data_IF_417991302840
#
_entry.id   IF_417991302840
#
_cell.length_a   1.000
_cell.length_b   1.000
_cell.length_c   1.000
_cell.angle_alpha   90.00
_cell.angle_beta   90.00
_cell.angle_gamma   90.00
#
_symmetry.space_group_name_H-M   'P 1'
#
loop_
_entity.id
_entity.type
_entity.pdbx_description
1 polymer ?
#
# COMPACT_ATOMS: atom_id res chain seq x y z
N UNK A 1 0.68 -9.09 20.66
CA UNK A 1 0.84 -10.08 19.19
C UNK A 1 2.62 -9.89 18.85
N UNK A 2 2.97 -10.46 18.80
CA UNK A 2 4.70 -10.99 18.61
C UNK A 2 4.86 -10.67 17.39
N UNK A 3 5.13 -9.40 16.91
CA UNK A 3 5.52 -9.06 15.64
C UNK A 3 7.48 -9.27 15.66
N UNK A 4 7.76 -10.14 14.66
CA UNK A 4 9.19 -10.54 14.24
C UNK A 4 9.86 -9.65 13.52
N UNK A 5 10.97 -9.02 13.01
CA UNK A 5 11.20 -8.51 12.24
C UNK A 5 12.96 -9.37 11.95
N UNK A 6 13.08 -9.81 10.51
CA UNK A 6 14.10 -9.75 10.15
C UNK A 6 14.65 -9.21 8.80
N UNK A 7 15.92 -8.69 8.98
CA UNK A 7 16.87 -8.31 7.94
C UNK A 7 17.14 -9.28 6.95
N UNK A 8 16.61 -9.10 5.47
CA UNK A 8 17.67 -9.38 4.63
C UNK A 8 18.94 -8.77 4.11
N UNK A 9 19.97 -10.22 4.05
CA UNK A 9 21.63 -9.67 3.53
C UNK A 9 21.07 -9.10 1.70
N UNK A 10 20.85 -7.66 1.67
CA UNK A 10 20.26 -6.86 0.23
C UNK A 10 21.51 -6.95 -0.90
N UNK A 11 21.05 -7.18 -1.83
CA UNK A 11 21.95 -7.06 -3.31
C UNK A 11 22.77 -5.51 -2.78
N UNK A 12 24.14 -5.82 -3.65
CA UNK A 12 24.79 -4.21 -3.20
C UNK A 12 23.73 -2.80 -4.27
N UNK A 13 24.20 -2.25 -3.16
CA UNK A 13 23.39 -0.57 -3.39
C UNK A 13 23.53 -0.51 -4.45
N UNK A 14 22.45 -0.46 -5.45
CA UNK A 14 22.29 0.91 -6.51
C UNK A 14 21.25 2.02 -5.82
N UNK A 15 21.77 3.11 -5.94
CA UNK A 15 21.16 3.76 -5.23
C UNK A 15 20.42 4.69 -5.85
N UNK A 16 18.54 4.45 -5.82
CA UNK A 16 17.59 4.99 -6.53
C UNK A 16 17.86 6.39 -5.41
N UNK A 17 17.11 7.62 -6.06
CA UNK A 17 17.06 9.42 -5.35
C UNK A 17 15.90 8.73 -4.62
N UNK A 18 15.49 9.58 -3.57
CA UNK A 18 14.75 9.92 -2.42
C UNK A 18 14.03 10.89 -3.07
N UNK A 19 12.97 10.39 -3.54
CA UNK A 19 12.06 10.93 -4.12
C UNK A 19 10.74 12.00 -2.94
N UNK A 20 10.58 13.31 -2.69
CA UNK A 20 10.04 13.80 -1.66
C UNK A 20 8.81 13.44 -2.11
N UNK A 21 7.65 13.27 -1.29
CA UNK A 21 6.34 12.64 -0.88
C UNK A 21 5.68 14.55 -0.63
N UNK A 22 5.05 14.46 -2.11
CA UNK A 22 4.12 16.12 -1.91
C UNK A 22 2.60 15.66 -1.31
N UNK A 23 2.39 15.77 -0.20
CA UNK A 23 1.04 15.61 -0.06
C UNK A 23 0.69 16.88 -0.51
N UNK A 24 -0.85 17.17 -1.15
CA UNK A 24 -1.44 17.56 -2.15
C UNK A 24 -2.52 17.89 -1.22
N UNK A 25 -2.87 19.46 -0.14
CA UNK A 25 -3.69 19.17 0.65
C UNK A 25 -5.23 19.83 0.05
N UNK A 26 -5.97 19.29 0.43
CA UNK A 26 -7.55 19.65 -0.11
C UNK A 26 -8.43 20.59 0.73
N UNK A 27 -8.69 20.83 -0.46
CA UNK A 27 -8.92 22.70 -0.46
C UNK A 27 -11.21 22.26 0.45
N UNK A 28 -10.58 23.35 1.51
CA UNK A 28 -12.17 22.82 2.72
C UNK A 28 -13.19 23.83 2.16
N UNK A 29 -13.89 23.39 1.03
CA UNK A 29 -14.71 24.55 0.95
C UNK A 29 -15.77 24.85 2.58
N UNK A 30 -16.02 26.44 2.25
CA UNK A 30 -16.68 26.82 3.20
C UNK A 30 -18.46 26.60 2.79
N UNK A 31 -19.27 25.85 3.90
CA UNK A 31 -20.34 25.99 3.60
C UNK A 31 -21.18 26.74 4.94
N UNK A 32 -22.31 27.98 4.33
CA UNK A 32 -23.06 28.73 5.62
C UNK A 32 -24.36 27.24 6.22
N UNK A 33 -25.26 27.63 7.30
CA UNK A 33 -25.20 26.82 7.91
C UNK A 33 -26.83 26.72 7.43
N UNK A 34 -27.28 25.08 7.30
CA UNK A 34 -28.62 24.55 7.71
C UNK A 34 -28.49 23.64 7.81
N UNK A 35 -29.23 22.44 9.03
CA UNK A 35 -29.66 21.34 9.26
C UNK A 35 -28.63 20.16 9.37
N UNK A 36 -28.68 19.92 10.61
CA UNK A 36 -27.69 18.78 11.78
C UNK A 36 -28.51 17.73 10.72
N UNK A 37 -27.68 17.41 9.65
CA UNK A 37 -27.45 16.20 9.64
C UNK A 37 -26.03 15.42 9.84
N UNK A 38 -25.73 14.56 11.13
CA UNK A 38 -24.39 14.04 11.19
C UNK A 38 -23.94 13.88 9.61
N UNK A 39 -22.80 14.81 9.34
CA UNK A 39 -22.67 14.69 7.77
C UNK A 39 -21.71 12.82 7.89
N UNK A 40 -21.64 11.62 7.04
CA UNK A 40 -21.01 10.90 7.41
C UNK A 40 -19.43 11.37 7.45
N UNK A 41 -18.33 11.14 8.56
CA UNK A 41 -17.37 11.56 8.72
C UNK A 41 -16.33 11.83 7.05
N UNK A 42 -16.31 13.30 6.23
CA UNK A 42 -15.70 12.86 5.34
C UNK A 42 -14.93 11.75 5.20
N UNK A 43 -14.46 10.65 4.24
CA UNK A 43 -13.53 9.71 4.00
C UNK A 43 -12.38 10.14 3.29
N UNK A 44 -11.79 11.07 4.17
CA UNK A 44 -10.42 11.54 3.41
C UNK A 44 -9.66 10.82 2.91
N UNK A 45 -9.25 10.86 0.91
CA UNK A 45 -8.08 9.95 0.54
C UNK A 45 -6.74 10.71 0.28
N UNK A 46 -5.74 9.70 0.29
CA UNK A 46 -4.39 10.62 -0.06
C UNK A 46 -4.09 9.51 -1.40
N UNK A 47 -3.27 11.04 -2.68
CA UNK A 47 -2.53 10.38 -3.37
C UNK A 47 -1.12 10.18 -3.26
N UNK A 48 -0.44 8.82 -3.35
CA UNK A 48 0.78 8.69 -3.18
C UNK A 48 1.58 8.33 -4.68
N UNK A 49 2.60 9.28 -4.86
CA UNK A 49 3.18 9.20 -5.94
C UNK A 49 4.40 8.56 -6.32
N UNK A 50 4.50 7.33 -7.01
CA UNK A 50 5.83 6.51 -6.91
C UNK A 50 5.90 6.18 -8.58
N UNK A 51 6.41 7.68 -9.57
CA UNK A 51 6.75 7.32 -10.79
C UNK A 51 7.02 5.63 -11.37
N UNK A 52 6.11 5.42 -12.50
CA UNK A 52 5.48 6.14 -13.30
C UNK A 52 4.07 6.00 -12.79
N UNK A 53 4.35 5.14 -11.52
CA UNK A 53 2.61 4.97 -11.15
C UNK A 53 2.06 5.79 -9.75
N UNK A 54 0.77 5.79 -9.53
CA UNK A 54 0.18 6.36 -9.21
C UNK A 54 -0.96 5.63 -7.71
N UNK A 55 -1.29 5.88 -6.80
CA UNK A 55 -1.62 5.23 -6.18
C UNK A 55 -2.69 6.07 -5.30
N UNK A 56 -3.92 5.52 -4.90
CA UNK A 56 -4.65 6.48 -3.55
C UNK A 56 -4.83 5.11 -2.61
N UNK A 57 -4.64 6.19 -1.35
CA UNK A 57 -5.04 5.49 0.09
C UNK A 57 -6.47 5.86 0.67
N UNK A 58 -6.93 5.46 1.43
CA UNK A 58 -8.02 6.09 2.04
C UNK A 58 -7.23 6.50 3.84
N UNK A 59 -7.99 7.40 4.33
CA UNK A 59 -7.32 8.17 5.12
C UNK A 59 -6.99 8.02 6.10
N UNK A 60 -7.91 6.70 6.61
CA UNK A 60 -7.98 5.58 7.67
C UNK A 60 -7.29 4.46 7.22
N UNK A 61 -6.14 3.93 8.33
CA UNK A 61 -5.48 2.30 8.19
C UNK A 61 -7.08 1.61 7.89
N UNK A 62 -6.88 0.51 7.02
CA UNK A 62 -7.41 -0.63 6.78
C UNK A 62 -7.35 -1.48 8.18
N UNK A 63 -6.54 -1.69 8.83
CA UNK A 63 -5.84 -2.17 10.09
C UNK A 63 -5.16 -1.27 10.76
N UNK A 64 -5.50 -1.09 11.88
CA UNK A 64 -4.73 -0.89 13.60
C UNK A 64 -3.86 -1.77 13.58
N UNK A 65 -2.94 -2.04 12.92
CA UNK A 65 -2.03 -3.02 13.55
C UNK A 65 -0.12 -2.04 13.39
N UNK A 66 0.67 -1.85 14.74
CA UNK A 66 1.83 -0.88 14.67
C UNK A 66 2.45 -2.12 14.14
N UNK A 67 3.00 -2.29 12.94
CA UNK A 67 4.70 -2.71 13.01
C UNK A 67 5.98 -2.08 12.49
N UNK A 68 5.55 -0.74 12.71
CA UNK A 68 6.58 0.01 12.53
C UNK A 68 6.80 1.42 13.09
N UNK A 69 7.73 2.15 14.08
CA UNK A 69 7.21 3.41 14.82
C UNK A 69 7.06 4.56 13.81
N UNK A 70 7.93 4.43 12.30
CA UNK A 70 7.35 5.48 11.14
C UNK A 70 6.63 6.19 11.02
N UNK A 71 6.35 7.17 10.87
CA UNK A 71 5.24 8.15 10.44
C UNK A 71 5.26 8.00 9.12
N UNK A 72 6.34 7.68 7.85
CA UNK A 72 6.52 7.72 6.79
C UNK A 72 5.47 6.22 6.55
N UNK A 73 5.27 6.53 4.84
CA UNK A 73 4.43 5.51 4.41
C UNK A 73 5.04 4.45 3.11
N UNK A 74 5.62 3.17 3.87
CA UNK A 74 6.59 2.47 2.70
C UNK A 74 5.21 1.43 2.42
N UNK A 75 6.31 0.48 1.48
CA UNK A 75 5.30 0.04 0.27
C UNK A 75 5.74 -1.46 1.46
N UNK A 76 4.69 -2.00 1.35
CA UNK A 76 4.15 -3.86 1.89
C UNK A 76 3.76 -4.27 0.76
N UNK A 77 4.13 -6.03 1.11
CA UNK A 77 3.26 -7.14 0.38
C UNK A 77 2.66 -7.92 1.51
N UNK A 78 1.71 -8.40 1.82
CA UNK A 78 1.25 -9.22 2.48
C UNK A 78 1.04 -10.48 1.97
N UNK A 79 1.29 -11.47 2.10
CA UNK A 79 1.41 -13.00 2.02
C UNK A 79 0.15 -13.92 3.25
N UNK A 80 -0.35 -14.70 3.29
CA UNK A 80 -1.26 -15.19 4.00
C UNK A 80 -0.99 -17.07 3.84
N UNK A 81 0.19 -16.97 4.60
CA UNK A 81 0.53 -18.74 4.48
C UNK A 81 0.15 -19.25 5.62
N UNK A 82 -0.53 -21.02 4.49
CA UNK A 82 -1.15 -21.50 5.27
C UNK A 82 -0.84 -22.14 6.41
N UNK A 83 -1.34 -22.86 7.25
CA UNK A 83 -0.42 -23.64 8.79
C UNK A 83 0.18 -24.76 8.06
N UNK A 84 1.63 -24.06 8.96
CA UNK A 84 2.58 -25.12 8.14
C UNK A 84 3.75 -24.45 8.09
N UNK A 85 5.31 -25.32 7.39
CA UNK A 85 6.37 -24.27 7.43
C UNK A 85 6.28 -23.35 6.04
N UNK A 86 7.17 -22.08 6.33
CA UNK A 86 6.69 -20.98 5.21
C UNK A 86 7.46 -21.62 4.36
N UNK A 87 7.73 -21.96 3.07
CA UNK A 87 8.31 -22.76 1.84
C UNK A 87 9.00 -21.60 1.06
N UNK A 88 9.91 -21.97 0.38
CA UNK A 88 10.26 -21.00 -0.92
C UNK A 88 9.12 -21.64 -1.77
N UNK A 89 8.94 -22.85 -2.22
CA UNK A 89 7.93 -23.12 -3.09
C UNK A 89 6.30 -21.83 -3.05
N UNK A 90 5.98 -22.24 -2.00
CA UNK A 90 4.71 -21.51 -2.05
C UNK A 90 4.57 -19.79 -2.01
N UNK A 91 5.64 -19.26 -1.66
CA UNK A 91 6.02 -17.59 -1.89
C UNK A 91 6.42 -17.43 -3.24
N UNK A 92 7.09 -18.31 -4.16
CA UNK A 92 7.23 -18.13 -5.28
C UNK A 92 6.09 -18.42 -6.04
N UNK A 93 5.23 -19.23 -6.05
CA UNK A 93 4.04 -19.38 -6.52
C UNK A 93 3.42 -18.06 -6.52
N UNK A 94 2.90 -18.09 -4.93
CA UNK A 94 2.17 -16.71 -4.64
C UNK A 94 2.86 -15.55 -5.71
N UNK A 95 3.82 -14.98 -5.62
CA UNK A 95 4.44 -14.08 -6.34
C UNK A 95 4.12 -14.25 -7.45
N UNK A 96 4.52 -15.06 -8.62
CA UNK A 96 3.69 -15.24 -10.10
C UNK A 96 2.58 -15.05 -9.91
N UNK A 97 1.41 -15.23 -9.25
CA UNK A 97 0.02 -15.10 -9.11
C UNK A 97 -0.18 -13.81 -8.80
N UNK A 98 0.40 -12.94 -8.30
CA UNK A 98 -0.14 -11.70 -7.88
C UNK A 98 0.89 -10.91 -9.36
N UNK A 99 1.72 -11.05 -9.43
CA UNK A 99 2.94 -10.56 -10.87
C UNK A 99 1.56 -10.95 -12.13
N UNK A 100 0.52 -11.94 -12.12
CA UNK A 100 -0.15 -11.85 -13.01
C UNK A 100 -1.55 -11.52 -13.07
N UNK A 101 -2.18 -11.28 -12.12
CA UNK A 101 -3.58 -11.39 -11.65
C UNK A 101 -3.86 -10.40 -10.57
N UNK A 102 -2.65 -9.17 -10.06
CA UNK A 102 -3.17 -7.98 -9.53
C UNK A 102 -2.74 -6.90 -9.99
N UNK A 103 -3.22 -6.23 -10.25
CA UNK A 103 -2.96 -5.28 -11.48
C UNK A 103 -2.41 -3.93 -10.81
N UNK A 104 -2.41 -3.67 -9.18
CA UNK A 104 -1.98 -3.05 -8.32
C UNK A 104 -0.60 -3.22 -7.75
N UNK A 105 -0.42 -4.55 -7.93
CA UNK A 105 1.26 -5.19 -7.25
C UNK A 105 2.23 -5.15 -8.51
N UNK A 106 3.31 -4.72 -7.97
CA UNK A 106 4.74 -4.51 -8.78
C UNK A 106 5.74 -4.86 -7.84
N UNK A 107 6.99 -5.28 -7.90
CA UNK A 107 8.16 -5.64 -7.26
C UNK A 107 8.77 -4.75 -6.86
N UNK A 108 7.96 -3.12 -6.27
CA UNK A 108 8.20 -2.06 -5.18
C UNK A 108 7.85 -2.74 -4.06
N UNK A 109 6.25 -3.20 -4.28
CA UNK A 109 5.61 -3.62 -3.13
C UNK A 109 6.47 -5.19 -2.19
N UNK A 110 7.31 -5.31 -3.00
CA UNK A 110 8.14 -6.73 -1.66
C UNK A 110 9.52 -5.89 -0.99
N UNK A 111 9.76 -4.87 -0.94
CA UNK A 111 10.91 -3.76 -0.18
C UNK A 111 10.44 -4.49 1.11
N UNK A 112 9.28 -4.39 1.48
CA UNK A 112 8.70 -5.03 3.16
C UNK A 112 7.74 -6.22 2.57
N UNK A 113 7.31 -7.15 3.34
CA UNK A 113 7.05 -8.05 3.33
C UNK A 113 6.44 -9.05 4.34
N UNK A 114 5.24 -8.76 4.39
CA UNK A 114 4.22 -9.22 5.64
C UNK A 114 3.75 -11.02 5.55
N UNK A 115 4.16 -11.67 6.40
CA UNK A 115 3.97 -12.71 6.38
C UNK A 115 2.61 -13.14 7.20
N UNK A 116 1.33 -13.15 7.34
CA UNK A 116 0.38 -13.63 8.26
C UNK A 116 0.55 -15.11 8.26
N UNK A 117 0.61 -16.00 9.30
CA UNK A 117 1.06 -17.27 10.10
C UNK A 117 1.30 -17.56 11.45
N UNK A 118 1.03 -18.79 11.57
CA UNK A 118 1.57 -18.88 13.19
C UNK A 118 2.61 -19.64 13.22
N UNK A 119 3.84 -19.91 12.20
CA UNK A 119 4.98 -19.91 12.04
C UNK A 119 5.73 -18.53 13.17
N UNK A 120 6.97 -19.04 13.91
CA UNK A 120 7.82 -18.24 14.49
C UNK A 120 9.03 -18.19 13.86
N UNK A 121 9.48 -18.46 12.47
CA UNK A 121 10.46 -18.11 11.48
C UNK A 121 10.22 -18.19 10.11
N UNK A 122 11.40 -18.11 9.76
CA UNK A 122 11.85 -18.38 8.41
C UNK A 122 13.02 -19.14 8.10
N UNK A 123 12.69 -19.91 7.04
CA UNK A 123 14.11 -20.99 6.44
C UNK A 123 15.14 -19.94 5.97
N UNK A 124 16.32 -20.30 5.84
CA UNK A 124 17.03 -19.19 4.85
C UNK A 124 17.11 -19.44 3.45
N UNK A 125 15.87 -20.69 2.68
CA UNK A 125 15.97 -20.57 1.34
C UNK A 125 14.89 -19.25 1.16
N UNK A 126 14.02 -19.56 2.32
CA UNK A 126 12.62 -18.13 1.82
C UNK A 126 13.50 -16.70 2.40
N UNK A 127 14.18 -16.49 3.20
CA UNK A 127 14.64 -15.44 2.96
C UNK A 127 15.93 -14.59 2.15
N UNK A 128 16.33 -15.37 1.52
CA UNK A 128 17.50 -15.69 0.23
C UNK A 128 16.17 -15.80 -0.88
N UNK A 129 15.25 -16.08 -1.33
CA UNK A 129 14.44 -15.94 -2.61
C UNK A 129 14.04 -15.01 -1.99
N UNK A 130 13.33 -14.13 -0.94
CA UNK A 130 12.48 -12.93 -1.11
C UNK A 130 13.95 -11.74 -0.45
N UNK A 131 14.80 -11.63 -0.84
CA UNK A 131 16.00 -10.87 -0.87
C UNK A 131 16.30 -10.97 -2.15
N UNK A 132 16.25 -11.81 -3.14
CA UNK A 132 16.71 -11.71 -4.69
C UNK A 132 15.54 -10.99 -5.31
N UNK A 133 14.44 -11.20 -4.40
CA UNK A 133 13.51 -10.21 -5.19
C UNK A 133 13.21 -8.54 -4.35
N UNK A 134 14.51 -8.43 -3.81
CA UNK A 134 14.75 -7.22 -3.43
C UNK A 134 14.00 -6.59 -1.95
N UNK A 135 13.62 -7.72 -1.06
CA UNK A 135 12.97 -7.32 -0.30
C UNK A 135 13.98 -7.00 1.13
N UNK A 136 14.05 -6.42 1.66
CA UNK A 136 15.19 -5.71 3.00
C UNK A 136 14.59 -6.31 4.54
N UNK A 137 12.94 -6.32 4.48
CA UNK A 137 12.52 -6.49 6.21
C UNK A 137 11.15 -7.44 5.89
N UNK A 138 11.53 -8.84 6.47
CA UNK A 138 10.27 -9.63 6.37
C UNK A 138 9.95 -9.42 8.04
N UNK A 139 8.38 -9.40 7.94
CA UNK A 139 7.52 -9.09 9.59
C UNK A 139 6.65 -10.42 9.44
N UNK A 140 6.40 -11.10 10.20
CA UNK A 140 5.71 -12.28 10.99
C UNK A 140 5.10 -11.84 11.72
N UNK A 141 3.65 -12.00 11.83
CA UNK A 141 2.25 -11.44 12.52
C UNK A 141 1.74 -13.17 12.10
N UNK A 142 1.21 -13.30 13.65
CA UNK A 142 0.06 -14.60 13.80
C UNK A 142 -1.12 -14.42 12.62
N UNK A 143 -1.53 -15.50 12.58
CA UNK A 143 -3.12 -15.10 11.73
C UNK A 143 -4.22 -13.94 12.15
N UNK A 144 -4.43 -13.18 11.49
CA UNK A 144 -5.05 -11.90 12.02
C UNK A 144 -6.29 -11.89 10.66
N UNK A 145 -6.30 -12.57 9.64
CA UNK A 145 -7.54 -12.25 8.93
C UNK A 145 -7.21 -10.97 8.10
N UNK A 146 -6.04 -10.55 7.94
CA UNK A 146 -5.53 -9.47 7.08
C UNK A 146 -5.60 -10.40 5.98
N UNK A 147 -6.21 -9.47 4.79
CA UNK A 147 -6.64 -10.17 3.01
C UNK A 147 -4.80 -10.05 2.74
N UNK A 148 -4.14 -10.84 1.65
CA UNK A 148 -3.19 -10.69 1.40
C UNK A 148 -3.36 -9.74 -0.24
N UNK A 149 -2.32 -8.89 -0.63
CA UNK A 149 -1.94 -8.03 -1.62
C UNK A 149 -1.29 -6.78 -1.71
N UNK A 150 -1.23 -5.60 -2.03
CA UNK A 150 -0.37 -4.71 -1.91
C UNK A 150 -0.57 -3.78 -1.08
N UNK A 151 -0.36 -3.16 -0.05
CA UNK A 151 -0.26 -2.27 0.99
C UNK A 151 0.91 -1.27 1.20
N UNK A 152 0.32 0.12 2.13
CA UNK A 152 0.81 1.14 2.28
C UNK A 152 1.21 0.82 3.22
N UNK A 153 2.21 0.96 4.25
CA UNK A 153 1.99 1.15 5.94
C UNK A 153 2.75 2.05 6.65
N UNK A 154 2.23 2.42 7.78
CA UNK A 154 3.13 3.63 9.21
C UNK A 154 3.09 2.65 10.25
N UNK A 155 3.20 3.72 11.08
CA UNK A 155 2.99 3.38 12.45
C UNK A 155 1.56 3.76 12.76
N UNK A 156 0.80 4.08 11.86
CA UNK A 156 -0.89 4.20 11.34
C UNK A 156 -1.31 2.69 11.46
N UNK A 157 -0.67 2.14 10.95
CA UNK A 157 -1.06 1.02 10.21
C UNK A 157 -1.42 0.33 9.11
N UNK A 158 -2.15 -0.31 8.63
CA UNK A 158 -1.89 -1.14 6.90
C UNK A 158 -3.16 0.23 6.61
N UNK A 159 -2.80 0.30 4.79
CA UNK A 159 -3.84 1.28 4.13
C UNK A 159 -3.37 0.24 2.88
N UNK A 160 -4.69 -0.18 2.27
CA UNK A 160 -5.19 -0.46 1.20
C UNK A 160 -4.34 0.33 -0.18
N UNK A 161 -3.91 -0.45 -1.10
CA UNK A 161 -3.57 0.53 -2.12
C UNK A 161 -4.10 0.18 -3.88
N UNK A 162 -4.81 1.21 -4.09
CA UNK A 162 -5.43 1.41 -5.23
C UNK A 162 -4.77 2.35 -6.25
N UNK A 163 -4.51 1.62 -7.49
CA UNK A 163 -3.46 2.24 -8.44
C UNK A 163 -4.86 2.79 -9.14
N UNK A 164 -3.75 4.46 -9.19
CA UNK A 164 -4.38 5.23 -10.40
C UNK A 164 -4.01 4.74 -11.85
N UNK A 165 -4.86 4.97 -12.44
CA UNK A 165 -4.64 4.79 -13.69
C UNK A 165 -4.62 6.27 -14.63
N UNK A 166 -4.53 6.50 -15.73
CA UNK A 166 -4.80 7.73 -16.47
C UNK A 166 -5.71 6.87 -17.27
N UNK A 167 -6.48 8.24 -17.46
CA UNK A 167 -7.44 8.31 -17.88
C UNK A 167 -7.66 8.83 -19.56
N UNK A 168 -6.66 8.20 -20.41
CA UNK A 168 -6.37 7.95 -21.44
C UNK A 168 -7.65 8.13 -23.03
N UNK A 169 -8.64 7.64 -22.25
CA UNK A 169 -10.12 7.90 -23.14
C UNK A 169 -11.04 8.58 -22.43
N UNK A 170 -10.56 9.73 -21.81
CA UNK A 170 -11.61 11.26 -21.72
C UNK A 170 -13.07 10.54 -21.25
N UNK A 171 -12.78 9.20 -20.46
CA UNK A 171 -14.42 8.79 -19.94
C UNK A 171 -14.48 9.45 -18.77
N UNK A 172 -14.07 10.34 -18.05
CA UNK A 172 -14.32 10.90 -17.05
C UNK A 172 -14.40 12.85 -17.40
N UNK A 173 -15.85 13.01 -17.32
CA UNK A 173 -16.32 14.35 -17.17
C UNK A 173 -16.41 15.28 -16.21
N UNK A 174 -15.71 16.18 -15.98
CA UNK A 174 -15.76 16.88 -14.70
C UNK A 174 -17.21 17.81 -15.86
N UNK A 175 -18.49 18.00 -14.58
CA UNK A 175 -19.31 18.73 -14.64
C UNK A 175 -18.79 20.63 -14.38
N UNK A 176 -19.16 21.18 -15.32
CA UNK A 176 -18.98 22.60 -15.28
C UNK A 176 -20.18 23.37 -14.44
N UNK A 177 -19.97 24.02 -13.46
CA UNK A 177 -21.26 25.38 -13.49
C UNK A 177 -21.17 26.37 -13.72
N UNK A 178 -21.92 26.41 -15.04
CA UNK A 178 -21.94 27.96 -15.95
C UNK A 178 -21.34 29.02 -15.73
N UNK A 179 -20.63 29.64 -15.42
CA UNK A 179 -20.60 31.33 -14.61
C UNK A 179 -20.78 32.16 -15.85
N UNK A 180 -21.35 33.75 -15.52
CA UNK A 180 -21.53 34.57 -16.34
C UNK A 180 -20.25 35.29 -17.03
N UNK A 181 -19.20 34.56 -16.64
CA UNK A 181 -17.87 34.61 -17.35
C UNK A 181 -17.46 33.97 -18.52
N UNK A 182 -18.62 32.85 -18.92
CA UNK A 182 -18.62 31.89 -19.43
C UNK A 182 -18.86 32.50 -21.01
N UNK A 183 -17.74 33.14 -21.65
CA UNK A 183 -18.32 33.60 -23.25
C UNK A 183 -18.96 32.74 -24.33
N UNK A 184 -20.36 33.15 -24.35
CA UNK A 184 -20.61 31.64 -26.10
C UNK A 184 -19.77 32.31 -26.71
N UNK A 185 -19.25 30.65 -26.93
CA UNK A 185 -18.48 30.33 -28.29
C UNK A 185 -19.38 30.13 -29.29
#
# INVERSE_FOLDING_TARGET
MTVQTFKTAGPTASQLPLLSCRCIRSRSASQSPTANIPLPSAVTTTVVEYSPDAYVIQGQPKHTIELTESPELELLTCFNVPSGPITKAYLQDAYRRYLRDDDVFCDRFLKHVLLTTNETSISDSVRQFLAELGCTTVILIPDSGIAPGPYFYSRRGLFWAWKLYKDDHEAFVLSTIPSQQDTNV
#
